data_IF_396096972029
#
_entry.id   IF_396096972029
#
_cell.length_a   1.000
_cell.length_b   1.000
_cell.length_c   1.000
_cell.angle_alpha   90.00
_cell.angle_beta   90.00
_cell.angle_gamma   90.00
#
_symmetry.space_group_name_H-M   'P 1'
#
loop_
_entity.id
_entity.type
_entity.pdbx_description
1 polymer ?
#
# COMPACT_ATOMS: atom_id res chain seq x y z
N UNK A 1 -4.72 -11.97 9.30
CA UNK A 1 -3.74 -10.86 10.32
C UNK A 1 -4.21 -9.40 10.19
N UNK A 2 -3.12 -9.42 8.79
CA UNK A 2 -3.15 -8.20 8.21
C UNK A 2 -4.67 -7.51 7.50
N UNK A 3 -5.16 -8.33 6.71
CA UNK A 3 -6.43 -8.53 6.47
C UNK A 3 -7.73 -8.27 7.42
N UNK A 4 -7.46 -8.56 8.49
CA UNK A 4 -8.44 -7.71 9.87
C UNK A 4 -8.43 -7.29 10.99
N UNK A 5 -7.14 -6.43 10.76
CA UNK A 5 -6.41 -5.25 11.26
C UNK A 5 -6.47 -3.88 10.39
N UNK A 6 -6.20 -4.04 9.05
CA UNK A 6 -6.56 -2.58 8.12
C UNK A 6 -7.89 -2.15 8.43
N UNK A 7 -8.14 -1.38 7.40
CA UNK A 7 -9.21 -0.51 7.34
C UNK A 7 -10.27 -1.45 6.72
N UNK A 8 -10.06 -2.71 5.48
CA UNK A 8 -10.52 -3.53 5.14
C UNK A 8 -11.84 -3.76 5.61
N UNK A 9 -11.97 -4.69 7.12
CA UNK A 9 -13.20 -5.05 7.48
C UNK A 9 -14.47 -3.79 7.74
N UNK A 10 -13.82 -2.45 7.98
CA UNK A 10 -14.65 -1.83 8.11
C UNK A 10 -15.35 -1.14 7.09
N UNK A 11 -14.89 -1.68 5.84
CA UNK A 11 -15.77 -1.33 4.52
C UNK A 11 -17.12 -2.92 3.94
N UNK A 12 -15.99 -3.89 4.40
CA UNK A 12 -16.37 -5.06 3.93
C UNK A 12 -17.62 -5.49 4.75
N UNK A 13 -17.13 -5.59 6.03
CA UNK A 13 -18.06 -6.21 7.09
C UNK A 13 -19.61 -5.51 6.92
N UNK A 14 -19.92 -4.22 7.25
CA UNK A 14 -21.40 -3.69 6.93
C UNK A 14 -21.87 -3.84 5.42
N UNK A 15 -20.53 -4.27 4.32
CA UNK A 15 -20.99 -4.88 3.61
C UNK A 15 -21.97 -6.27 3.02
N UNK A 16 -21.44 -7.02 3.55
CA UNK A 16 -21.48 -8.48 3.94
C UNK A 16 -22.90 -8.42 4.84
N UNK A 17 -23.32 -7.88 5.65
CA UNK A 17 -24.15 -7.70 6.65
C UNK A 17 -25.52 -6.94 5.37
N UNK A 18 -25.33 -6.47 4.48
CA UNK A 18 -26.34 -5.33 3.45
C UNK A 18 -26.75 -6.73 2.89
N UNK A 19 -25.55 -7.12 2.44
CA UNK A 19 -25.89 -8.70 1.00
C UNK A 19 -26.81 -9.20 1.96
N UNK A 20 -26.67 -9.82 3.38
CA UNK A 20 -27.01 -11.31 3.69
C UNK A 20 -28.59 -10.46 4.21
N UNK A 21 -28.61 -8.79 4.26
CA UNK A 21 -30.03 -8.14 4.58
C UNK A 21 -30.73 -8.15 3.53
N UNK A 22 -30.63 -8.11 2.27
CA UNK A 22 -30.92 -7.79 0.92
C UNK A 22 -31.23 -9.19 0.31
N UNK A 23 -30.46 -10.71 0.77
CA UNK A 23 -31.02 -12.13 0.28
C UNK A 23 -31.94 -12.29 1.03
N UNK A 24 -32.32 -12.14 2.33
CA UNK A 24 -33.05 -12.44 3.47
C UNK A 24 -34.76 -11.94 3.27
N UNK A 25 -34.16 -10.09 3.27
CA UNK A 25 -35.58 -9.78 2.38
C UNK A 25 -36.23 -10.32 1.06
N UNK A 26 -35.52 -11.16 -0.11
CA UNK A 26 -35.88 -11.03 -1.21
C UNK A 26 -36.36 -12.74 -1.31
N UNK A 27 -35.94 -13.51 -0.10
CA UNK A 27 -36.77 -14.86 -0.08
C UNK A 27 -37.52 -14.38 1.03
N UNK A 28 -38.06 -13.44 1.57
CA UNK A 28 -39.00 -13.19 2.61
C UNK A 28 -38.86 -13.79 3.89
N UNK A 29 -37.12 -14.14 4.04
CA UNK A 29 -36.89 -14.86 5.71
C UNK A 29 -37.45 -14.11 6.88
N UNK A 30 -37.89 -14.66 7.91
CA UNK A 30 -37.98 -14.33 9.17
C UNK A 30 -36.87 -13.36 9.65
N UNK A 31 -36.51 -12.29 10.45
CA UNK A 31 -35.64 -11.56 11.49
C UNK A 31 -34.97 -12.80 11.98
N UNK A 32 -35.33 -13.77 12.44
CA UNK A 32 -34.55 -14.78 13.37
C UNK A 32 -33.36 -15.02 12.12
N UNK A 33 -33.82 -15.39 10.76
CA UNK A 33 -32.63 -16.44 9.68
C UNK A 33 -31.76 -15.23 9.87
N UNK A 34 -32.64 -13.97 9.70
CA UNK A 34 -31.24 -12.98 9.41
C UNK A 34 -29.84 -12.66 10.89
N UNK A 35 -30.48 -12.86 12.00
CA UNK A 35 -29.82 -12.28 12.95
C UNK A 35 -28.55 -13.96 12.80
N UNK A 36 -29.85 -15.38 12.77
CA UNK A 36 -28.67 -16.54 13.06
C UNK A 36 -27.63 -16.31 11.63
N UNK A 37 -27.95 -16.07 10.57
CA UNK A 37 -26.96 -15.89 9.17
C UNK A 37 -25.87 -14.72 9.68
N UNK A 38 -26.30 -14.04 10.43
CA UNK A 38 -25.33 -12.91 10.82
C UNK A 38 -23.96 -13.44 11.62
N UNK A 39 -24.84 -14.17 13.00
CA UNK A 39 -24.19 -14.75 14.54
C UNK A 39 -23.44 -16.01 13.46
N UNK A 40 -23.50 -16.69 12.31
CA UNK A 40 -22.91 -17.52 11.87
C UNK A 40 -21.69 -16.81 11.33
N UNK A 41 -21.41 -16.11 10.39
CA UNK A 41 -20.67 -14.99 10.00
C UNK A 41 -19.81 -14.89 10.62
N UNK A 42 -20.12 -14.01 11.69
CA UNK A 42 -19.43 -13.59 13.05
C UNK A 42 -18.99 -14.60 13.48
N UNK A 43 -19.35 -15.62 13.98
CA UNK A 43 -18.58 -17.09 14.42
C UNK A 43 -17.63 -17.38 13.23
N UNK A 44 -17.79 -17.81 12.00
CA UNK A 44 -17.12 -18.18 11.14
C UNK A 44 -16.08 -17.12 10.93
N UNK A 45 -16.17 -15.66 10.86
CA UNK A 45 -14.90 -14.95 10.66
C UNK A 45 -13.76 -14.75 12.45
N UNK A 46 -14.76 -15.28 13.40
CA UNK A 46 -13.76 -15.21 15.06
C UNK A 46 -13.42 -16.68 14.76
N UNK A 47 -13.65 -17.50 14.29
CA UNK A 47 -13.05 -18.93 14.13
C UNK A 47 -12.05 -19.09 13.10
N UNK A 48 -12.50 -18.53 11.61
CA UNK A 48 -11.03 -18.46 10.86
C UNK A 48 -10.06 -17.66 11.34
N UNK A 49 -10.34 -16.80 12.15
CA UNK A 49 -8.95 -15.73 12.71
C UNK A 49 -8.46 -16.51 13.83
N UNK A 50 -9.00 -17.24 14.53
CA UNK A 50 -8.19 -17.94 15.33
C UNK A 50 -7.50 -19.13 14.78
N UNK A 51 -7.75 -19.76 14.00
CA UNK A 51 -7.25 -21.03 13.15
C UNK A 51 -6.15 -20.39 12.34
N UNK A 52 -6.08 -19.06 12.14
CA UNK A 52 -5.15 -18.70 11.22
C UNK A 52 -4.02 -17.89 12.22
N UNK A 53 -4.48 -17.82 13.08
CA UNK A 53 -3.19 -17.72 14.28
C UNK A 53 -2.69 -18.69 14.75
N UNK A 54 -3.48 -19.96 15.12
CA UNK A 54 -2.56 -21.09 15.54
C UNK A 54 -2.04 -21.60 14.84
N UNK A 55 -2.35 -21.51 13.00
CA UNK A 55 -1.54 -22.32 12.00
C UNK A 55 -0.76 -21.92 11.43
N UNK A 56 -0.62 -19.77 11.48
CA UNK A 56 0.61 -19.58 10.71
C UNK A 56 1.29 -18.95 12.21
N UNK A 57 0.70 -17.99 12.90
CA UNK A 57 1.53 -17.41 13.80
C UNK A 57 1.93 -17.98 15.51
N UNK A 58 1.17 -19.49 14.85
CA UNK A 58 1.32 -20.22 16.32
C UNK A 58 0.80 -20.08 17.58
N UNK A 59 -0.24 -18.84 17.99
CA UNK A 59 -0.65 -18.13 18.15
C UNK A 59 -0.56 -16.76 19.10
N UNK A 60 1.18 -16.78 18.44
CA UNK A 60 1.60 -15.47 18.63
C UNK A 60 0.81 -14.25 19.10
N UNK A 61 0.16 -14.11 17.58
CA UNK A 61 -0.95 -12.79 17.51
C UNK A 61 -1.50 -12.11 18.95
N UNK A 62 -2.29 -13.51 19.05
CA UNK A 62 -3.34 -13.30 20.29
C UNK A 62 -2.65 -12.95 21.47
N UNK A 63 -1.62 -13.60 21.91
CA UNK A 63 -0.59 -13.42 22.94
C UNK A 63 0.05 -11.82 23.02
N UNK A 64 0.35 -11.31 21.89
CA UNK A 64 1.00 -9.92 21.38
C UNK A 64 -0.11 -8.73 21.15
N UNK A 65 -1.77 -9.02 21.30
CA UNK A 65 -2.37 -8.61 20.73
C UNK A 65 -2.59 -6.91 20.70
N UNK A 66 -2.00 -6.64 22.21
CA UNK A 66 -1.91 -5.45 22.31
C UNK A 66 -1.00 -4.48 21.91
N UNK A 67 0.62 -5.20 21.64
CA UNK A 67 1.45 -4.68 20.96
C UNK A 67 0.72 -4.39 19.15
N UNK A 68 0.43 -5.60 18.55
CA UNK A 68 -0.52 -5.43 17.58
C UNK A 68 -1.12 -4.13 17.12
N UNK A 69 -2.34 -3.75 18.14
CA UNK A 69 -3.09 -2.92 18.68
C UNK A 69 -2.20 -1.82 18.47
N UNK A 70 -1.69 -1.58 19.06
CA UNK A 70 -1.02 0.18 18.99
C UNK A 70 0.13 -0.09 18.55
N UNK A 71 0.54 -0.72 17.71
CA UNK A 71 1.40 -0.51 16.43
C UNK A 71 0.60 -0.02 15.30
N UNK A 72 -0.83 -0.24 14.98
CA UNK A 72 -1.82 0.27 14.55
C UNK A 72 -2.56 1.48 14.28
N UNK A 73 -3.05 1.37 15.71
CA UNK A 73 -4.17 2.63 16.43
C UNK A 73 -3.49 3.55 17.27
N UNK A 74 -2.06 3.63 17.12
CA UNK A 74 -1.30 4.33 18.37
C UNK A 74 -1.09 6.11 17.81
N UNK A 75 -1.13 7.02 18.83
CA UNK A 75 -1.27 8.23 18.01
C UNK A 75 0.53 8.35 17.86
N UNK A 76 0.64 9.27 17.04
CA UNK A 76 2.39 9.88 16.06
C UNK A 76 2.17 10.34 17.81
N UNK A 77 3.71 9.84 18.16
CA UNK A 77 4.45 10.64 18.95
C UNK A 77 6.00 11.00 18.38
N UNK A 78 6.42 11.33 17.35
CA UNK A 78 7.28 12.39 16.10
C UNK A 78 6.40 12.72 15.27
N UNK A 79 7.45 14.07 14.97
CA UNK A 79 6.97 14.31 13.32
C UNK A 79 8.60 14.66 12.72
N UNK A 80 9.51 13.96 13.07
CA UNK A 80 11.23 14.00 12.32
C UNK A 80 10.52 14.03 10.60
N UNK A 81 9.83 12.94 10.60
CA UNK A 81 9.76 12.53 9.21
C UNK A 81 8.17 12.59 8.58
N UNK A 82 7.93 13.83 9.08
CA UNK A 82 6.41 13.98 8.86
C UNK A 82 4.97 13.91 9.41
N UNK A 83 4.16 13.59 8.70
CA UNK A 83 2.89 13.10 9.74
C UNK A 83 1.31 12.36 8.84
N UNK A 84 0.92 11.45 9.62
CA UNK A 84 0.12 10.85 8.78
C UNK A 84 -0.87 11.53 8.13
N UNK A 85 -1.03 12.61 8.73
CA UNK A 85 -1.84 13.67 8.20
C UNK A 85 -1.58 13.89 7.06
N UNK A 86 -0.18 13.90 6.37
CA UNK A 86 0.03 14.56 5.31
C UNK A 86 -0.30 13.57 4.28
N UNK A 87 -0.57 12.11 4.33
CA UNK A 87 -0.62 11.12 3.68
C UNK A 87 -2.33 11.10 3.45
N UNK A 88 -3.27 11.74 2.82
CA UNK A 88 -4.48 11.72 2.65
C UNK A 88 -4.60 11.18 1.48
N UNK A 89 -6.20 10.69 1.13
CA UNK A 89 -6.42 9.87 0.13
C UNK A 89 -6.17 10.78 -1.02
N UNK A 90 -5.81 10.42 -2.39
CA UNK A 90 -5.31 11.01 -3.47
C UNK A 90 -6.33 11.34 -4.63
N UNK A 91 -7.04 12.25 -4.16
CA UNK A 91 -8.21 12.49 -5.10
C UNK A 91 -7.96 12.31 -6.84
N UNK A 92 -6.85 13.12 -6.94
CA UNK A 92 -6.19 12.64 -8.48
C UNK A 92 -6.11 11.60 -9.08
N UNK A 93 -5.90 10.24 -8.41
CA UNK A 93 -6.07 9.04 -8.69
C UNK A 93 -7.81 8.98 -9.27
N UNK A 94 -8.35 8.93 -8.71
CA UNK A 94 -9.81 9.64 -9.87
C UNK A 94 -9.84 9.87 -11.18
N UNK A 95 -9.52 11.34 -11.74
CA UNK A 95 -8.61 11.94 -12.31
C UNK A 95 -7.98 11.08 -13.45
N UNK A 96 -6.77 10.13 -13.02
CA UNK A 96 -5.56 9.39 -14.00
C UNK A 96 -6.08 8.34 -14.29
N UNK A 97 -7.39 8.24 -13.57
CA UNK A 97 -8.28 6.82 -14.27
C UNK A 97 -9.86 7.36 -14.73
N UNK A 98 -9.80 8.45 -15.58
CA UNK A 98 -10.79 9.19 -15.98
C UNK A 98 -12.07 8.00 -16.86
N UNK A 99 -11.16 7.13 -17.37
CA UNK A 99 -11.48 6.24 -18.34
C UNK A 99 -12.49 5.46 -17.44
N UNK A 100 -12.29 5.02 -16.26
CA UNK A 100 -13.09 4.22 -14.93
C UNK A 100 -13.58 5.18 -14.74
N UNK A 101 -13.49 6.23 -13.90
CA UNK A 101 -14.35 7.10 -13.40
C UNK A 101 -15.59 7.72 -13.71
N UNK A 102 -15.34 8.06 -15.13
CA UNK A 102 -16.49 9.11 -16.16
C UNK A 102 -17.65 7.60 -16.07
N UNK A 103 -17.52 6.34 -16.59
CA UNK A 103 -18.20 5.43 -16.52
C UNK A 103 -18.82 4.89 -15.22
N UNK A 104 -18.32 4.89 -14.40
CA UNK A 104 -18.78 4.36 -12.73
C UNK A 104 -19.72 5.35 -12.57
N UNK A 105 -19.24 6.60 -12.66
CA UNK A 105 -20.25 7.72 -12.26
C UNK A 105 -21.63 7.85 -13.26
N UNK A 106 -21.60 7.47 -14.70
CA UNK A 106 -22.93 6.80 -15.00
C UNK A 106 -24.01 5.99 -15.13
N UNK A 107 -23.16 5.00 -14.79
CA UNK A 107 -23.31 3.24 -14.04
C UNK A 107 -24.46 3.39 -12.65
N UNK A 108 -22.90 4.61 -11.54
CA UNK A 108 -23.71 4.74 -10.41
C UNK A 108 -25.01 5.46 -10.36
N UNK A 109 -25.13 6.17 -10.99
CA UNK A 109 -26.42 7.09 -11.53
C UNK A 109 -27.33 6.22 -11.93
N UNK A 110 -26.83 5.25 -12.71
CA UNK A 110 -28.41 4.46 -12.88
C UNK A 110 -28.21 3.53 -11.59
N UNK A 111 -27.40 2.95 -11.29
CA UNK A 111 -28.03 2.03 -10.43
C UNK A 111 -28.86 2.73 -8.97
N UNK A 112 -28.25 4.09 -9.17
CA UNK A 112 -29.05 5.13 -7.63
C UNK A 112 -30.36 4.81 -7.90
N UNK A 113 -31.25 5.20 -9.51
CA UNK A 113 -32.36 4.87 -9.44
C UNK A 113 -32.79 3.85 -9.17
N UNK A 114 -32.33 2.29 -9.78
CA UNK A 114 -32.71 1.07 -9.94
C UNK A 114 -32.75 0.81 -8.48
N UNK A 115 -32.39 1.43 -7.38
CA UNK A 115 -31.46 1.35 -6.12
C UNK A 115 -33.31 1.24 -5.27
N UNK A 116 -33.87 2.42 -5.60
CA UNK A 116 -35.35 2.34 -5.22
C UNK A 116 -36.38 1.26 -5.68
N UNK A 117 -36.32 0.75 -6.74
CA UNK A 117 -37.02 -0.62 -7.25
C UNK A 117 -36.36 -2.07 -6.99
N UNK A 118 -35.10 -2.11 -7.20
CA UNK A 118 -34.33 -3.50 -6.44
C UNK A 118 -33.17 -3.11 -5.46
N UNK A 119 -33.02 -3.62 -4.57
CA UNK A 119 -31.91 -3.23 -3.73
C UNK A 119 -30.55 -3.71 -3.62
N UNK A 120 -30.55 -4.98 -4.42
CA UNK A 120 -29.65 -5.76 -4.76
C UNK A 120 -28.32 -4.32 -5.63
N UNK A 121 -28.76 -3.61 -6.53
CA UNK A 121 -28.54 -2.29 -7.12
C UNK A 121 -27.82 -1.19 -6.24
N UNK A 122 -28.00 -1.99 -4.82
CA UNK A 122 -27.56 -0.52 -3.67
C UNK A 122 -25.98 -1.09 -3.11
N UNK A 123 -25.93 -2.57 -3.65
CA UNK A 123 -24.82 -2.95 -3.12
C UNK A 123 -23.48 -2.58 -4.03
N UNK A 124 -23.29 -2.12 -5.16
CA UNK A 124 -21.63 -1.56 -5.56
C UNK A 124 -21.83 -0.35 -5.10
N UNK A 125 -22.84 0.66 -4.73
CA UNK A 125 -23.48 1.82 -4.75
C UNK A 125 -22.51 2.07 -2.92
N UNK A 126 -22.92 1.20 -2.49
CA UNK A 126 -22.63 0.95 -0.56
C UNK A 126 -21.13 0.70 -0.64
N UNK A 127 -20.96 -0.57 -1.76
CA UNK A 127 -19.50 -0.80 -1.47
C UNK A 127 -18.94 0.72 -1.83
N UNK A 128 -19.02 1.22 -3.19
CA UNK A 128 -18.21 2.41 -3.36
C UNK A 128 -18.64 3.75 -2.29
N UNK A 129 -19.48 3.95 -1.98
CA UNK A 129 -19.80 4.95 -0.80
C UNK A 129 -18.75 4.47 0.43
N UNK A 130 -19.02 3.76 1.04
CA UNK A 130 -17.88 3.18 2.42
C UNK A 130 -16.73 2.95 1.80
N UNK A 131 -16.25 2.67 0.91
CA UNK A 131 -14.46 3.30 0.52
C UNK A 131 -14.73 4.32 0.13
N UNK A 132 -14.92 5.16 -0.35
CA UNK A 132 -15.02 6.66 -0.36
C UNK A 132 -14.93 7.42 1.37
N UNK A 133 -15.79 7.16 2.05
CA UNK A 133 -16.27 7.31 3.35
C UNK A 133 -14.79 7.09 3.92
N UNK A 134 -14.54 5.63 4.36
CA UNK A 134 -13.22 5.21 4.95
C UNK A 134 -12.19 5.46 4.35
N UNK A 135 -11.74 5.79 3.26
CA UNK A 135 -10.74 6.42 2.92
C UNK A 135 -10.07 7.70 2.86
N UNK A 136 -11.78 8.51 2.33
CA UNK A 136 -11.32 9.86 2.49
C UNK A 136 -11.45 10.64 3.82
N UNK A 137 -12.07 10.12 4.85
CA UNK A 137 -11.63 10.30 6.32
C UNK A 137 -10.30 9.58 7.04
N UNK A 138 -9.62 8.37 6.71
CA UNK A 138 -8.59 7.99 7.36
C UNK A 138 -7.37 8.30 6.54
N UNK A 139 -6.41 8.54 7.95
CA UNK A 139 -5.14 8.49 7.57
C UNK A 139 -4.30 7.66 8.04
N UNK A 140 -3.13 7.37 7.51
CA UNK A 140 -2.58 7.28 6.06
C UNK A 140 -3.53 6.47 5.18
N UNK A 141 -3.53 7.05 3.97
CA UNK A 141 -4.19 6.07 2.88
C UNK A 141 -2.95 5.80 1.80
N UNK A 142 -2.60 5.08 1.81
CA UNK A 142 -1.55 4.42 0.68
C UNK A 142 -2.16 3.84 -0.71
N UNK A 143 -1.58 3.53 -1.81
CA UNK A 143 -1.81 3.51 -3.47
C UNK A 143 -2.33 2.01 -3.35
N UNK A 144 -1.84 1.09 -2.42
CA UNK A 144 -1.88 -0.22 -2.67
C UNK A 144 -3.71 -0.11 -2.35
N UNK A 145 -4.33 0.72 -1.20
CA UNK A 145 -5.66 0.28 -1.06
C UNK A 145 -6.62 0.66 -2.40
N UNK A 146 -6.37 1.38 -3.35
CA UNK A 146 -6.98 1.84 -4.63
C UNK A 146 -8.15 0.88 -5.09
N UNK A 147 -7.07 -0.33 -4.63
CA UNK A 147 -8.14 -2.06 -5.51
C UNK A 147 -9.38 -1.38 -4.50
N UNK A 148 -9.65 -1.42 -3.46
CA UNK A 148 -10.65 -1.48 -2.59
C UNK A 148 -11.86 -0.13 -3.18
N UNK A 149 -11.67 1.03 -3.65
CA UNK A 149 -12.43 1.86 -4.57
C UNK A 149 -12.57 1.17 -6.13
N UNK A 150 -11.49 0.78 -6.67
CA UNK A 150 -11.32 0.30 -8.08
C UNK A 150 -12.81 -0.81 -8.08
N UNK A 151 -12.60 -1.65 -7.35
CA UNK A 151 -13.14 -2.77 -7.41
C UNK A 151 -14.99 -2.45 -7.81
N UNK A 152 -15.45 -1.43 -6.93
CA UNK A 152 -16.71 -0.81 -6.59
C UNK A 152 -17.07 -0.32 -7.94
N UNK A 153 -16.14 0.76 -8.27
CA UNK A 153 -16.46 1.09 -9.70
C UNK A 153 -16.61 0.22 -10.76
N UNK A 154 -15.34 -0.67 -10.71
CA UNK A 154 -15.58 -1.05 -12.02
C UNK A 154 -16.84 -1.83 -11.94
N UNK A 155 -17.58 -2.36 -11.02
CA UNK A 155 -18.85 -2.80 -11.50
C UNK A 155 -19.87 -1.52 -11.64
N UNK A 156 -19.59 -0.89 -11.25
CA UNK A 156 -20.64 0.80 -11.75
C UNK A 156 -20.70 0.91 -13.18
N UNK A 157 -19.20 1.23 -13.46
CA UNK A 157 -19.00 0.94 -14.64
C UNK A 157 -19.47 0.33 -16.02
N UNK A 158 -19.23 -1.45 -15.57
CA UNK A 158 -19.97 -2.22 -16.30
C UNK A 158 -21.23 -2.22 -16.73
N UNK A 159 -22.23 -1.75 -15.26
CA UNK A 159 -23.52 -1.43 -15.77
C UNK A 159 -23.64 0.03 -16.43
N UNK A 160 -23.38 0.54 -16.12
CA UNK A 160 -23.22 1.85 -17.01
C UNK A 160 -23.19 1.72 -18.26
N UNK A 161 -22.07 1.33 -18.73
CA UNK A 161 -21.56 1.07 -20.04
C UNK A 161 -22.46 0.12 -21.04
N UNK A 162 -22.79 -0.85 -20.42
CA UNK A 162 -23.76 -2.11 -20.68
C UNK A 162 -25.04 -1.68 -20.78
N UNK A 163 -25.72 -0.60 -20.16
CA UNK A 163 -27.37 -0.26 -20.11
C UNK A 163 -27.12 1.06 -21.32
N UNK A 164 -25.83 1.62 -21.50
CA UNK A 164 -26.04 2.36 -22.50
C UNK A 164 -25.73 2.14 -23.98
N UNK A 165 -25.04 0.73 -23.64
CA UNK A 165 -25.05 -0.16 -25.43
C UNK A 165 -26.35 -0.57 -25.38
N UNK A 166 -26.87 -1.49 -24.67
CA UNK A 166 -28.26 -1.94 -24.94
C UNK A 166 -29.72 -1.01 -25.43
N UNK A 167 -28.95 0.34 -24.77
CA UNK A 167 -30.32 1.19 -25.33
C UNK A 167 -30.18 2.08 -26.51
N UNK A 168 -28.66 1.97 -26.79
CA UNK A 168 -28.53 2.70 -28.35
C UNK A 168 -28.37 1.89 -29.28
N UNK A 169 -28.64 0.65 -28.87
CA UNK A 169 -28.48 -0.87 -30.15
C UNK A 169 -30.22 -0.46 -30.38
N UNK A 170 -31.19 -1.09 -29.10
CA UNK A 170 -32.62 -0.90 -29.34
C UNK A 170 -32.92 -0.19 -29.93
N UNK A 171 -32.42 1.66 -29.71
CA UNK A 171 -33.11 2.65 -30.34
C UNK A 171 -32.65 3.12 -31.55
N UNK A 172 -32.08 2.12 -32.03
CA UNK A 172 -30.81 2.36 -33.13
C UNK A 172 -30.68 3.78 -32.95
N UNK A 173 -29.58 4.36 -32.39
CA UNK A 173 -29.08 5.79 -31.83
C UNK A 173 -27.49 5.62 -32.37
N UNK A 174 -27.58 6.36 -33.75
CA UNK A 174 -26.15 5.83 -34.32
C UNK A 174 -25.00 6.28 -33.38
N UNK A 175 -25.67 7.92 -33.38
CA UNK A 175 -25.11 8.84 -32.31
C UNK A 175 -24.34 8.26 -31.07
N UNK A 176 -25.33 7.51 -29.87
CA UNK A 176 -24.59 6.75 -29.29
C UNK A 176 -23.43 5.63 -28.94
N UNK A 177 -23.53 4.60 -30.34
CA UNK A 177 -22.93 4.05 -30.93
C UNK A 177 -21.16 4.51 -30.95
N UNK A 178 -21.15 5.24 -31.80
CA UNK A 178 -20.52 6.26 -31.77
C UNK A 178 -19.72 7.07 -30.99
N UNK A 179 -20.23 7.90 -30.21
CA UNK A 179 -19.59 8.30 -29.11
C UNK A 179 -19.30 6.86 -27.98
N UNK A 180 -19.70 5.82 -27.77
CA UNK A 180 -19.41 4.73 -27.04
C UNK A 180 -18.15 3.83 -27.80
N UNK A 181 -18.05 4.10 -29.19
CA UNK A 181 -16.69 3.44 -29.85
C UNK A 181 -15.70 4.80 -29.40
N UNK A 182 -15.82 5.58 -29.60
CA UNK A 182 -15.06 6.99 -29.24
C UNK A 182 -14.42 7.11 -27.80
N UNK A 183 -15.16 6.69 -27.19
CA UNK A 183 -14.72 6.58 -25.86
C UNK A 183 -14.20 5.52 -25.17
N UNK A 184 -14.46 4.20 -26.01
CA UNK A 184 -13.77 3.27 -25.89
C UNK A 184 -12.09 3.01 -26.27
N UNK A 185 -12.59 3.65 -27.63
CA UNK A 185 -10.64 3.84 -28.54
C UNK A 185 -9.71 4.89 -27.75
N UNK A 186 -10.29 6.27 -27.21
CA UNK A 186 -9.44 6.88 -26.13
C UNK A 186 -9.11 6.18 -24.96
N UNK A 187 -10.28 5.74 -24.25
CA UNK A 187 -9.70 4.52 -22.77
C UNK A 187 -9.12 3.71 -23.19
N UNK A 188 -9.25 2.74 -24.41
CA UNK A 188 -7.65 1.56 -24.47
C UNK A 188 -6.46 2.77 -24.77
N UNK A 189 -6.51 3.14 -25.56
CA UNK A 189 -5.19 4.23 -26.21
C UNK A 189 -4.52 4.96 -24.76
N UNK A 190 -5.77 5.47 -23.72
CA UNK A 190 -5.22 6.05 -22.74
C UNK A 190 -4.60 4.70 -21.68
N UNK A 191 -5.44 3.93 -21.42
CA UNK A 191 -5.02 2.96 -20.49
C UNK A 191 -3.18 1.83 -21.15
N UNK A 192 -3.64 2.19 -22.99
CA UNK A 192 -2.00 1.09 -23.35
C UNK A 192 -0.80 1.79 -22.93
N UNK A 193 -1.09 3.29 -22.93
CA UNK A 193 0.25 4.52 -22.93
C UNK A 193 0.32 4.31 -21.25
N UNK A 194 -0.02 4.20 -20.81
CA UNK A 194 -0.09 4.15 -18.76
C UNK A 194 0.87 3.07 -18.76
N UNK A 195 -0.01 1.17 -19.41
CA UNK A 195 0.77 0.74 -19.30
C UNK A 195 2.05 -0.20 -19.41
N UNK A 196 2.23 1.16 -20.93
CA UNK A 196 3.17 1.57 -21.46
C UNK A 196 4.83 1.92 -21.06
N UNK A 197 3.95 2.94 -20.35
CA UNK A 197 5.11 3.93 -19.57
C UNK A 197 5.52 3.63 -18.47
N UNK A 198 4.48 2.65 -17.64
CA UNK A 198 4.66 2.01 -16.09
C UNK A 198 5.80 0.79 -16.85
N UNK A 199 5.98 0.00 -17.60
CA UNK A 199 6.93 -1.40 -18.22
C UNK A 199 8.51 -0.37 -18.45
N UNK A 200 8.37 0.67 -19.35
CA UNK A 200 9.30 1.53 -19.24
C UNK A 200 9.82 1.82 -18.57
N UNK A 201 9.37 2.33 -17.42
CA UNK A 201 9.85 3.07 -16.33
C UNK A 201 10.16 1.79 -15.56
N UNK A 202 10.12 0.54 -15.34
CA UNK A 202 10.43 -0.54 -14.70
C UNK A 202 11.79 -0.72 -15.23
N UNK A 203 11.87 -1.02 -16.40
CA UNK A 203 12.71 -1.53 -17.18
C UNK A 203 13.73 -0.54 -17.26
N UNK A 204 13.75 1.37 -16.88
CA UNK A 204 14.34 1.71 -17.13
C UNK A 204 15.00 1.92 -15.54
N UNK A 205 14.29 1.57 -14.49
CA UNK A 205 14.66 1.27 -13.08
C UNK A 205 15.90 0.82 -13.20
N UNK A 206 16.82 1.59 -11.84
CA UNK A 206 18.25 1.04 -11.81
C UNK A 206 17.97 -0.69 -11.49
N UNK A 207 19.71 -1.41 -12.39
CA UNK A 207 19.38 -2.68 -12.38
C UNK A 207 20.43 -2.59 -11.22
N UNK A 208 19.87 -2.70 -10.08
CA UNK A 208 20.34 -2.88 -8.84
C UNK A 208 21.96 -3.93 -8.96
N UNK A 209 21.65 -4.88 -9.19
CA UNK A 209 22.87 -6.15 -9.79
C UNK A 209 23.97 -5.35 -10.73
N UNK A 210 23.73 -4.87 -11.30
CA UNK A 210 24.54 -4.16 -12.03
C UNK A 210 25.27 -2.55 -11.31
N UNK A 211 24.75 -2.04 -10.26
CA UNK A 211 25.13 -0.81 -9.85
C UNK A 211 26.42 -1.37 -9.19
N UNK A 212 27.19 -0.26 -9.59
CA UNK A 212 28.99 0.27 -9.37
C UNK A 212 29.27 0.45 -8.09
N UNK A 213 28.13 1.01 -7.28
CA UNK A 213 28.05 1.09 -5.67
C UNK A 213 28.07 -0.32 -4.98
N UNK A 214 27.21 -1.38 -5.54
CA UNK A 214 27.14 -2.91 -4.86
C UNK A 214 28.71 -3.58 -5.00
N UNK A 215 29.52 -3.15 -6.54
CA UNK A 215 30.72 -3.61 -6.87
C UNK A 215 31.61 -3.40 -6.17
N UNK A 216 31.49 -2.05 -5.60
CA UNK A 216 32.25 -1.68 -4.40
C UNK A 216 32.15 -1.87 -3.14
N UNK A 217 30.66 -1.77 -2.58
CA UNK A 217 30.36 -2.57 -1.29
C UNK A 217 30.76 -4.05 -1.07
N UNK A 218 30.60 -5.05 -2.47
CA UNK A 218 30.96 -6.47 -2.26
C UNK A 218 32.69 -6.13 -1.97
N UNK A 219 33.31 -5.80 -2.08
CA UNK A 219 34.85 -5.59 -2.22
C UNK A 219 35.26 -5.64 -0.39
N UNK A 220 34.27 -4.84 -0.03
CA UNK A 220 34.72 -4.89 1.46
C UNK A 220 33.73 -5.87 2.32
N UNK A 221 32.71 -6.59 1.97
CA UNK A 221 32.13 -8.36 2.65
C UNK A 221 33.32 -8.88 3.53
N UNK A 222 33.93 -9.37 2.97
CA UNK A 222 35.28 -10.18 3.87
C UNK A 222 35.13 -9.77 5.43
N UNK A 223 35.51 -8.33 5.34
CA UNK A 223 35.43 -7.27 6.10
C UNK A 223 34.70 -7.04 6.63
N UNK A 224 33.35 -6.58 6.76
CA UNK A 224 32.24 -6.69 7.01
C UNK A 224 31.33 -7.17 7.98
N UNK A 225 30.82 -7.22 8.38
CA UNK A 225 29.50 -8.11 9.21
C UNK A 225 28.49 -7.38 9.14
N UNK A 226 28.17 -5.98 9.11
CA UNK A 226 26.82 -5.49 8.87
C UNK A 226 26.73 -4.23 7.92
N UNK A 227 26.01 -4.19 7.25
CA UNK A 227 26.12 -2.41 6.09
C UNK A 227 24.60 -1.88 6.28
N UNK A 228 24.72 -0.47 6.76
CA UNK A 228 23.41 -0.07 7.04
C UNK A 228 23.41 0.36 5.38
N UNK A 229 22.11 0.40 5.10
CA UNK A 229 21.50 1.28 3.62
C UNK A 229 20.31 2.25 4.24
N UNK A 230 19.97 3.42 3.35
CA UNK A 230 18.57 3.75 3.57
C UNK A 230 17.80 3.43 2.72
N UNK A 231 18.37 2.67 1.81
CA UNK A 231 17.43 1.35 1.27
C UNK A 231 17.62 0.29 1.40
N UNK A 232 16.62 -0.70 2.00
CA UNK A 232 17.08 -1.78 2.66
C UNK A 232 17.78 -3.09 1.42
N UNK A 233 17.10 -2.46 0.09
CA UNK A 233 17.54 -3.48 -1.10
C UNK A 233 19.27 -3.80 -1.22
N UNK A 234 19.60 -3.11 -0.66
CA UNK A 234 21.15 -2.66 -1.33
C UNK A 234 21.66 -4.01 -0.83
N UNK A 235 21.52 -4.01 0.94
CA UNK A 235 21.76 -5.16 1.96
C UNK A 235 21.84 -6.70 1.49
N UNK A 236 20.60 -6.39 0.75
CA UNK A 236 20.40 -7.83 -0.03
C UNK A 236 21.41 -7.97 -0.75
N UNK A 237 20.84 -7.25 -1.91
CA UNK A 237 21.81 -7.48 -3.26
C UNK A 237 23.39 -7.37 -2.81
N UNK A 238 24.05 -6.81 -1.65
CA UNK A 238 25.45 -7.01 -0.95
C UNK A 238 25.32 -8.36 -0.88
N UNK A 239 24.70 -8.69 -0.12
CA UNK A 239 24.85 -10.13 0.48
C UNK A 239 25.69 -9.48 2.02
N UNK A 240 25.28 -8.97 2.36
CA UNK A 240 25.87 -8.19 3.72
C UNK A 240 24.51 -8.05 4.39
N UNK A 241 24.21 -8.43 5.60
CA UNK A 241 23.08 -7.90 6.43
C UNK A 241 23.25 -6.30 7.49
N UNK A 242 21.84 -6.16 7.06
CA UNK A 242 22.05 -4.91 8.04
C UNK A 242 21.51 -5.31 9.32
N UNK A 243 22.13 -4.38 10.27
CA UNK A 243 21.89 -4.59 12.14
C UNK A 243 20.20 -4.60 12.08
N UNK A 244 20.00 -5.71 13.10
CA UNK A 244 18.47 -6.06 13.10
C UNK A 244 17.88 -5.44 13.53
N UNK A 245 17.99 -3.90 14.68
CA UNK A 245 17.26 -3.12 14.64
C UNK A 245 16.94 -2.05 13.66
N UNK A 246 18.06 -2.06 13.02
CA UNK A 246 17.75 -1.13 11.40
C UNK A 246 17.18 -1.48 10.65
N UNK A 247 17.16 -3.17 10.57
CA UNK A 247 17.01 -3.75 9.41
C UNK A 247 15.62 -3.60 8.44
N UNK A 248 14.26 -3.01 9.28
CA UNK A 248 13.07 -2.63 8.79
C UNK A 248 12.59 -1.13 9.61
N UNK A 249 12.37 -0.02 8.95
CA UNK A 249 12.44 0.95 9.18
C UNK A 249 11.25 1.97 8.77
N UNK A 250 10.00 1.51 9.14
CA UNK A 250 8.84 1.76 8.12
C UNK A 250 8.58 2.71 9.30
N UNK A 251 7.76 4.00 8.68
CA UNK A 251 7.73 5.45 8.54
C UNK A 251 6.62 5.63 9.74
N UNK A 252 5.77 4.17 9.93
CA UNK A 252 4.79 4.28 11.14
C UNK A 252 5.88 4.27 12.57
N UNK A 253 6.98 3.13 12.96
CA UNK A 253 8.19 3.17 14.10
C UNK A 253 8.39 4.91 14.20
N UNK A 254 8.57 5.44 12.99
CA UNK A 254 9.03 7.25 13.82
C UNK A 254 7.76 7.64 13.72
N UNK A 255 6.89 7.77 13.29
CA UNK A 255 5.63 8.36 13.99
C UNK A 255 5.10 7.98 15.20
N UNK A 256 5.60 6.65 15.70
CA UNK A 256 5.19 5.95 16.98
C UNK A 256 6.12 6.28 18.19
N UNK A 257 7.15 7.07 17.43
CA UNK A 257 8.21 7.35 18.74
C UNK A 257 8.93 5.83 18.77
N UNK A 258 8.85 4.54 18.41
CA UNK A 258 9.87 3.54 18.60
C UNK A 258 11.21 3.94 17.91
N UNK A 259 11.36 4.68 16.79
CA UNK A 259 12.63 4.68 16.31
C UNK A 259 12.45 6.58 16.06
N UNK A 260 13.56 7.43 16.23
CA UNK A 260 14.06 8.72 16.30
C UNK A 260 15.29 8.63 16.09
N UNK A 261 15.38 9.90 15.46
CA UNK A 261 17.03 10.39 14.98
C UNK A 261 17.79 9.77 15.77
N UNK A 262 17.69 10.16 17.46
CA UNK A 262 18.55 10.20 18.26
C UNK A 262 18.69 8.54 18.49
N UNK A 263 18.06 7.85 18.37
CA UNK A 263 18.05 6.65 18.69
C UNK A 263 18.46 5.71 17.14
N UNK A 264 18.12 6.11 16.02
CA UNK A 264 18.78 5.70 14.86
C UNK A 264 20.47 5.90 15.00
N UNK A 265 20.96 6.88 15.23
CA UNK A 265 22.09 7.52 15.52
C UNK A 265 22.91 6.54 16.84
N UNK A 266 21.97 6.01 18.06
CA UNK A 266 22.60 5.68 18.95
C UNK A 266 22.53 4.46 18.36
N UNK A 267 21.74 3.38 17.35
CA UNK A 267 22.07 2.02 17.27
C UNK A 267 23.23 2.11 16.80
N UNK A 268 23.35 2.87 15.12
CA UNK A 268 24.61 3.05 14.63
C UNK A 268 25.78 3.43 15.30
N UNK A 269 25.93 3.85 16.46
CA UNK A 269 27.14 4.38 17.13
C UNK A 269 27.48 2.48 18.02
N UNK A 270 26.32 1.91 18.51
CA UNK A 270 25.98 0.61 18.88
C UNK A 270 26.45 -0.60 18.00
N UNK A 271 26.41 -0.68 16.64
CA UNK A 271 26.66 -1.43 16.01
C UNK A 271 28.10 -1.55 15.39
N UNK A 272 28.37 -0.13 14.81
CA UNK A 272 29.08 -0.02 14.04
C UNK A 272 29.32 -0.14 13.00
N UNK A 273 28.35 -0.42 11.90
CA UNK A 273 28.34 -1.14 10.63
C UNK A 273 29.34 -1.15 9.56
N UNK A 274 30.39 -1.90 9.22
CA UNK A 274 31.75 -1.80 8.71
C UNK A 274 31.16 -0.96 7.49
N UNK A 275 30.05 -0.84 6.71
CA UNK A 275 29.56 0.10 5.52
C UNK A 275 28.51 1.01 6.05
N UNK A 276 28.78 2.15 5.85
CA UNK A 276 26.81 2.91 5.78
C UNK A 276 26.78 3.40 4.29
N UNK A 277 25.28 3.11 3.78
CA UNK A 277 25.54 3.53 2.18
C UNK A 277 24.19 4.58 2.17
N UNK A 278 24.58 5.72 1.70
CA UNK A 278 23.37 6.80 1.78
C UNK A 278 23.18 7.04 0.76
N UNK A 279 21.67 7.31 0.30
CA UNK A 279 21.49 8.18 -1.06
C UNK A 279 22.21 9.94 -1.04
N UNK A 280 22.86 10.20 -2.42
CA UNK A 280 23.31 11.39 -2.61
C UNK A 280 21.99 12.43 -2.68
N UNK A 281 21.83 13.13 -2.01
CA UNK A 281 20.51 14.36 -1.78
C UNK A 281 20.97 15.00 -1.43
N UNK A 282 22.17 15.39 -0.51
CA UNK A 282 22.61 17.07 -0.11
C UNK A 282 22.30 16.66 1.54
N UNK A 283 21.04 15.93 1.76
CA UNK A 283 20.45 16.22 2.98
C UNK A 283 21.63 15.36 4.53
N UNK A 284 21.68 16.29 5.32
CA UNK A 284 22.24 15.63 6.34
C UNK A 284 21.63 14.67 7.49
N UNK A 285 22.61 13.72 7.30
CA UNK A 285 21.79 12.31 8.77
C UNK A 285 21.78 12.47 10.22
N UNK A 286 21.26 12.03 10.87
CA UNK A 286 21.03 12.06 12.35
C UNK A 286 22.48 11.68 12.86
N UNK A 287 23.10 11.21 12.37
CA UNK A 287 24.33 10.10 12.42
C UNK A 287 25.68 11.03 11.80
N UNK A 288 25.33 12.52 11.35
CA UNK A 288 26.61 13.15 11.05
C UNK A 288 28.00 12.97 11.48
N UNK A 289 28.19 13.07 12.11
CA UNK A 289 29.18 13.14 13.62
C UNK A 289 29.81 12.31 13.49
N UNK A 290 29.40 11.08 13.14
CA UNK A 290 29.67 9.29 13.83
C UNK A 290 29.90 9.38 12.12
N UNK A 291 29.83 9.64 10.64
CA UNK A 291 30.66 9.56 9.57
C UNK A 291 31.34 10.32 9.60
N UNK A 292 31.97 11.38 9.99
CA UNK A 292 32.82 12.21 9.86
C UNK A 292 34.32 12.03 10.79
N UNK A 293 33.68 11.02 11.96
CA UNK A 293 34.76 10.91 12.62
C UNK A 293 35.30 9.63 12.24
N UNK A 294 34.56 9.20 12.08
CA UNK A 294 35.11 7.64 12.29
C UNK A 294 34.77 6.40 10.90
N UNK A 295 34.44 7.57 9.49
CA UNK A 295 34.21 6.58 8.09
C UNK A 295 34.75 7.84 7.37
N UNK A 296 35.22 6.82 6.22
CA UNK A 296 35.75 7.32 5.05
C UNK A 296 34.66 7.08 3.78
N UNK A 297 34.63 8.15 2.63
CA UNK A 297 33.56 7.79 1.39
C UNK A 297 35.07 7.55 0.81
N UNK A 298 34.49 5.92 0.28
CA UNK A 298 34.89 4.80 -0.44
C UNK A 298 34.64 4.98 -1.83
N UNK A 299 33.20 5.42 -2.02
CA UNK A 299 32.49 5.92 -3.51
C UNK A 299 31.65 6.79 -3.44
N UNK A 300 31.76 7.10 -4.49
CA UNK A 300 30.23 8.11 -5.01
C UNK A 300 29.99 8.31 -6.23
N UNK A 301 28.37 8.12 -6.53
CA UNK A 301 28.07 8.46 -7.53
C UNK A 301 26.58 9.93 -7.25
N UNK A 302 25.98 9.92 -8.58
CA UNK A 302 24.67 10.58 -8.58
C UNK A 302 24.06 10.41 -7.78
N UNK A 303 23.89 8.97 -7.34
CA UNK A 303 22.62 8.49 -6.36
C UNK A 303 22.94 7.87 -5.10
N UNK A 304 24.36 7.96 -5.14
CA UNK A 304 24.97 6.98 -3.89
C UNK A 304 26.25 7.70 -3.21
N UNK A 305 26.52 7.33 -1.67
CA UNK A 305 27.91 7.46 -1.27
C UNK A 305 27.64 6.49 -0.58
N UNK A 306 29.02 5.80 -0.61
CA UNK A 306 29.48 4.15 0.79
C UNK A 306 30.69 5.23 1.10
N UNK A 307 29.98 5.10 2.38
CA UNK A 307 31.13 5.12 3.34
C UNK A 307 31.68 3.99 4.10
N UNK A 308 32.91 3.80 4.43
CA UNK A 308 33.17 2.77 4.87
C UNK A 308 34.17 2.88 6.20
N UNK A 309 34.51 2.03 7.00
CA UNK A 309 34.95 2.58 8.73
C UNK A 309 35.78 2.27 8.88
N UNK A 310 36.55 3.50 9.67
CA UNK A 310 38.09 3.46 9.08
C UNK A 310 39.34 2.09 9.50
N UNK A 311 38.67 1.51 9.96
CA UNK A 311 39.02 0.37 9.98
C UNK A 311 39.43 -0.61 9.18
N UNK A 312 38.44 -0.84 8.18
CA UNK A 312 38.31 -1.67 6.82
C UNK A 312 38.90 -0.61 5.41
N UNK A 313 38.77 0.46 5.73
CA UNK A 313 38.96 1.22 4.30
C UNK A 313 40.28 0.66 4.10
N UNK A 314 41.55 1.35 5.30
CA UNK A 314 42.71 1.39 4.95
C UNK A 314 43.19 -0.30 4.52
N UNK A 315 42.22 -1.30 4.46
CA UNK A 315 42.70 -2.69 4.10
C UNK A 315 42.17 -3.37 3.15
N UNK A 316 41.37 -2.27 2.03
CA UNK A 316 40.91 -2.78 1.22
C UNK A 316 41.56 -1.40 -0.21
N UNK A 317 42.88 -0.46 0.58
CA UNK A 317 43.80 -0.18 -0.44
C UNK A 317 45.03 -0.70 -0.56
N UNK A 318 45.55 -1.69 -0.02
CA UNK A 318 46.40 -2.68 -0.07
C UNK A 318 46.04 -3.88 -1.12
#
# INVERSE_FOLDING_TARGET
MALQTKLVPIILLPLAALVIWVRCRNEQRSLKHLILSLVVMAAGLVISYVAVDCLIEKGAYLLHFGQTWTSHFGIAKSYEYGSAEEHGFDWSALAKNWDLSAAAILGAALLARRARANLEAAIPLTWLGLAFLVFGLHKPWWPYYYVHTALPMCWCAAVGLVQVAVWAWSKRKFAALVAMGLFGACALAWMGARVYLQVRGVKQSEQLYASLVLQEAKRFKPMTQWLYASREIYSFYADIPMPPDLAVLPLKRFWSGEMTNERLAAELEKYQPGLILLANDGRSVPFQRLLEADYHLVYFDPGHRLYAHSSISRKASR
#
